data_IF_343457559100
#
_entry.id   IF_343457559100
#
_cell.length_a   1.000
_cell.length_b   1.000
_cell.length_c   1.000
_cell.angle_alpha   90.00
_cell.angle_beta   90.00
_cell.angle_gamma   90.00
#
_symmetry.space_group_name_H-M   'P 1'
#
loop_
_entity.id
_entity.type
_entity.pdbx_description
1 polymer ?
#
# COMPACT_ATOMS: atom_id res chain seq x y z
N UNK A 1 7.65 -9.02 -5.00
CA UNK A 1 7.52 -8.67 -5.89
C UNK A 1 6.60 -8.51 -6.20
N UNK A 2 6.78 -6.95 -7.53
CA UNK A 2 5.16 -6.29 -8.13
C UNK A 2 5.17 -5.99 -9.32
N UNK A 3 4.41 -6.54 -10.50
CA UNK A 3 4.22 -6.24 -11.61
C UNK A 3 3.30 -5.13 -11.36
N UNK A 4 3.76 -4.35 -12.46
CA UNK A 4 2.87 -3.08 -12.80
C UNK A 4 1.80 -3.56 -13.59
N UNK A 5 0.47 -3.00 -13.42
CA UNK A 5 -0.91 -3.64 -14.64
C UNK A 5 -0.85 -2.40 -15.45
N UNK A 6 -0.25 -2.71 -16.83
CA UNK A 6 -0.53 -0.96 -17.90
C UNK A 6 -1.08 -1.78 -19.13
N UNK A 7 -1.75 -0.55 -19.31
CA UNK A 7 -2.15 -1.01 -21.20
C UNK A 7 -0.97 0.00 -21.83
N UNK A 8 -1.03 -0.59 -23.04
CA UNK A 8 0.00 -0.22 -23.97
C UNK A 8 -0.05 1.14 -24.49
N UNK A 9 -1.66 1.73 -24.19
CA UNK A 9 -1.55 3.07 -24.59
C UNK A 9 -1.00 4.07 -24.16
N UNK A 10 -0.58 3.22 -23.21
CA UNK A 10 -0.68 4.67 -22.13
C UNK A 10 0.97 4.18 -21.06
N UNK A 11 2.23 4.20 -21.89
CA UNK A 11 3.22 3.89 -21.81
C UNK A 11 4.07 4.88 -21.13
N UNK A 12 3.79 6.19 -20.83
CA UNK A 12 4.25 6.97 -20.40
C UNK A 12 3.94 7.07 -18.84
N UNK A 13 2.92 6.76 -18.56
CA UNK A 13 2.76 6.20 -17.61
C UNK A 13 2.55 5.16 -16.71
N UNK A 14 2.69 3.97 -17.19
CA UNK A 14 2.55 2.65 -17.12
C UNK A 14 1.41 2.25 -16.56
N UNK A 15 -0.11 2.94 -16.60
CA UNK A 15 -1.55 2.70 -15.99
C UNK A 15 -2.24 2.03 -16.85
N UNK A 16 -3.44 1.83 -16.06
CA UNK A 16 -4.29 0.88 -16.94
C UNK A 16 -5.10 1.45 -17.61
N UNK A 17 -5.46 3.03 -17.33
CA UNK A 17 -5.86 3.84 -18.07
C UNK A 17 -5.68 5.06 -17.72
N UNK A 18 -5.53 6.23 -17.82
CA UNK A 18 -5.15 8.04 -17.55
C UNK A 18 -5.48 8.60 -16.47
N UNK A 19 -6.13 7.48 -15.58
CA UNK A 19 -6.50 7.89 -14.41
C UNK A 19 -6.38 6.79 -13.83
N UNK A 20 -6.70 5.27 -13.61
CA UNK A 20 -6.01 4.06 -12.84
C UNK A 20 -4.66 3.97 -13.26
N UNK A 21 -4.26 3.48 -11.63
CA UNK A 21 -3.16 2.76 -11.34
C UNK A 21 -2.97 0.66 -10.68
N UNK A 22 -2.90 0.29 -11.16
CA UNK A 22 -2.71 -0.77 -10.34
C UNK A 22 -1.51 -1.36 -10.80
N UNK A 23 -1.38 -2.74 -10.01
CA UNK A 23 0.22 -3.44 -9.69
C UNK A 23 -0.70 -4.76 -9.38
N UNK A 24 0.09 -6.03 -9.38
CA UNK A 24 -0.07 -7.58 -8.77
C UNK A 24 0.85 -7.35 -7.80
N UNK A 25 1.06 -7.56 -6.60
CA UNK A 25 1.99 -7.44 -5.56
C UNK A 25 1.88 -8.87 -4.63
N UNK A 26 2.82 -9.02 -4.60
CA UNK A 26 3.36 -10.16 -3.26
C UNK A 26 3.98 -9.68 -1.87
N UNK A 27 2.94 -9.75 -0.94
CA UNK A 27 3.51 -10.25 0.01
C UNK A 27 4.36 -11.40 0.76
N UNK A 28 5.57 -11.43 0.98
CA UNK A 28 6.27 -12.52 1.49
C UNK A 28 5.84 -12.57 2.64
N UNK A 29 5.38 -13.78 3.16
CA UNK A 29 5.42 -14.33 4.72
C UNK A 29 6.66 -13.43 5.68
N UNK A 30 6.39 -13.56 6.53
CA UNK A 30 7.32 -12.72 7.49
C UNK A 30 8.04 -11.56 7.29
N UNK A 31 6.66 -10.91 6.18
CA UNK A 31 7.52 -9.92 5.55
C UNK A 31 6.60 -8.40 6.14
N UNK A 32 7.01 -7.00 5.99
CA UNK A 32 6.12 -6.23 6.29
C UNK A 32 6.79 -5.04 5.18
N UNK A 33 5.30 -3.91 5.07
CA UNK A 33 5.87 -2.77 4.14
C UNK A 33 5.75 -1.77 5.15
N UNK A 34 6.84 -1.01 4.74
CA UNK A 34 7.12 -0.06 5.66
C UNK A 34 5.57 0.93 5.96
N UNK A 35 5.33 1.70 6.75
CA UNK A 35 4.68 3.11 6.88
C UNK A 35 4.90 3.76 5.80
N UNK A 36 3.75 4.29 4.52
CA UNK A 36 3.86 4.86 3.62
C UNK A 36 2.51 5.91 3.70
N UNK A 37 2.26 6.81 2.78
CA UNK A 37 1.08 7.46 2.33
C UNK A 37 1.23 8.05 1.07
N UNK A 38 0.37 8.14 0.20
CA UNK A 38 0.09 9.03 -1.12
C UNK A 38 -0.96 9.96 -1.29
N UNK A 39 -1.58 10.54 -1.91
CA UNK A 39 -2.41 11.66 -2.34
C UNK A 39 -3.53 10.76 -3.26
N UNK A 40 -3.37 9.99 -3.75
CA UNK A 40 -3.97 9.28 -4.13
C UNK A 40 -4.86 7.89 -3.32
N UNK A 41 -6.09 7.70 -3.57
CA UNK A 41 -6.42 6.93 -2.89
C UNK A 41 -6.42 5.44 -3.16
N UNK A 42 -6.65 4.31 -2.30
CA UNK A 42 -6.28 3.27 -2.54
C UNK A 42 -7.39 2.14 -2.16
N UNK A 43 -7.26 1.41 -3.14
CA UNK A 43 -8.60 0.07 -2.91
C UNK A 43 -7.84 -1.24 -2.83
N UNK A 44 -7.50 -1.98 -1.99
CA UNK A 44 -6.78 -3.10 -2.10
C UNK A 44 -7.64 -4.20 -2.18
N UNK A 45 -7.51 -4.86 -2.94
CA UNK A 45 -7.96 -6.55 -3.12
C UNK A 45 -7.74 -7.50 -2.98
N UNK A 46 -7.78 -7.91 -1.94
CA UNK A 46 -7.32 -9.45 -1.65
C UNK A 46 -7.16 -10.41 -2.44
N UNK A 47 -6.45 -10.86 -3.31
CA UNK A 47 -6.55 -12.38 -3.95
C UNK A 47 -6.33 -13.65 -3.07
N UNK A 48 -5.66 -13.43 -2.13
CA UNK A 48 -4.84 -14.95 -1.56
C UNK A 48 -4.63 -14.24 -0.02
N UNK A 49 -4.73 -14.63 1.02
CA UNK A 49 -4.15 -14.34 2.36
C UNK A 49 -4.86 -15.56 3.40
N UNK A 50 -3.61 -15.69 3.89
CA UNK A 50 -3.77 -16.81 5.16
C UNK A 50 -3.75 -15.77 6.51
N UNK A 51 -4.58 -16.46 7.64
CA UNK A 51 -4.69 -15.55 9.28
C UNK A 51 -2.85 -15.29 9.62
N UNK A 52 -3.42 -13.78 9.70
CA UNK A 52 -2.31 -13.28 10.09
C UNK A 52 -1.70 -12.34 9.40
N UNK A 53 -2.26 -11.75 7.68
CA UNK A 53 -2.54 -10.86 7.23
C UNK A 53 -3.20 -9.93 7.58
N UNK A 54 -2.53 -8.26 7.56
CA UNK A 54 -3.48 -7.37 8.19
C UNK A 54 -2.65 -5.78 7.44
N UNK A 55 -3.22 -4.73 7.55
CA UNK A 55 -3.20 -3.49 7.49
C UNK A 55 -3.42 -2.70 8.90
N UNK A 56 -2.56 -1.74 8.77
CA UNK A 56 -2.50 -1.12 9.80
C UNK A 56 -2.73 0.43 9.15
N UNK A 57 -3.33 1.64 9.62
CA UNK A 57 -4.17 2.63 9.31
C UNK A 57 -3.97 4.14 10.05
N UNK A 58 -3.19 5.15 9.98
CA UNK A 58 -3.68 6.12 11.13
C UNK A 58 -2.99 7.45 10.30
N UNK A 59 -3.76 8.50 11.15
CA UNK A 59 -3.09 10.01 10.49
C UNK A 59 -1.84 10.47 10.53
N UNK A 60 -1.37 9.81 11.45
CA UNK A 60 0.00 10.64 11.66
C UNK A 60 1.37 9.67 12.03
N UNK A 61 2.28 10.02 12.53
CA UNK A 61 3.25 8.58 12.91
C UNK A 61 4.09 9.05 14.44
N UNK A 62 4.30 8.51 15.27
CA UNK A 62 5.26 8.95 16.63
C UNK A 62 6.75 8.86 16.46
N UNK A 63 6.92 9.23 16.99
CA UNK A 63 8.53 9.85 17.38
C UNK A 63 9.70 8.72 16.55
N UNK A 64 9.11 7.83 16.65
CA UNK A 64 9.41 6.15 16.18
C UNK A 64 9.67 6.31 14.30
N UNK A 65 8.56 6.89 14.02
CA UNK A 65 8.13 6.92 12.39
C UNK A 65 7.19 5.89 12.49
N UNK A 66 6.67 5.25 13.55
CA UNK A 66 5.25 4.32 13.12
C UNK A 66 4.37 4.48 13.56
N UNK A 67 3.10 4.17 12.75
CA UNK A 67 1.56 4.90 13.24
C UNK A 67 1.00 4.75 14.42
N UNK A 68 0.50 5.98 14.75
CA UNK A 68 0.24 6.30 16.27
C UNK A 68 -1.29 5.83 16.08
N UNK A 69 -1.73 5.28 17.20
CA UNK A 69 -3.05 4.90 17.10
C UNK A 69 -3.98 3.99 16.29
N UNK A 70 -2.97 3.35 15.73
CA UNK A 70 -3.49 2.67 14.25
C UNK A 70 -5.04 2.10 14.36
N UNK A 71 -5.42 1.89 13.17
CA UNK A 71 -6.66 0.93 13.22
C UNK A 71 -6.35 -0.26 12.06
N UNK A 72 -6.35 -0.96 13.00
CA UNK A 72 -5.82 -2.22 11.86
C UNK A 72 -7.36 -3.11 11.03
N UNK A 73 -6.97 -3.56 9.92
CA UNK A 73 -7.57 -4.10 9.05
C UNK A 73 -6.68 -5.84 8.87
N UNK A 74 -7.68 -6.70 8.98
CA UNK A 74 -7.44 -8.17 8.89
C UNK A 74 -8.04 -8.60 7.33
N UNK A 75 -6.48 -8.89 6.92
CA UNK A 75 -7.13 -9.40 5.48
C UNK A 75 -7.72 -10.69 4.90
N UNK A 76 -8.52 -10.65 3.99
CA UNK A 76 -9.29 -11.83 3.52
C UNK A 76 -9.69 -12.36 2.23
N UNK A 77 -8.88 -13.23 2.07
CA UNK A 77 -9.22 -13.69 -0.08
C UNK A 77 -10.24 -13.32 -0.33
N UNK A 78 -10.47 -12.44 -1.40
CA UNK A 78 -11.58 -11.59 -2.20
C UNK A 78 -12.46 -10.89 -1.12
N UNK A 79 -11.91 -10.61 -0.09
CA UNK A 79 -12.10 -9.69 0.32
C UNK A 79 -11.29 -7.66 -0.23
N UNK A 80 -11.65 -6.24 -0.20
CA UNK A 80 -10.95 -5.28 -0.47
C UNK A 80 -11.37 -4.38 1.14
N UNK A 81 -10.33 -3.62 0.93
CA UNK A 81 -10.29 -2.46 1.52
C UNK A 81 -10.09 -0.96 1.46
N UNK A 82 -9.89 0.09 1.33
CA UNK A 82 -9.96 1.46 0.89
C UNK A 82 -9.46 2.15 1.79
N UNK A 83 -7.97 2.62 1.84
CA UNK A 83 -7.14 3.62 1.91
C UNK A 83 -7.29 5.31 1.28
N UNK A 84 -8.16 5.94 2.40
CA UNK A 84 -8.39 7.38 2.23
C UNK A 84 -7.09 7.83 1.77
N UNK A 85 -7.07 9.01 1.11
CA UNK A 85 -6.14 9.79 0.39
C UNK A 85 -5.02 10.36 1.57
N UNK A 86 -3.81 10.15 1.49
CA UNK A 86 -3.00 11.38 2.70
C UNK A 86 -2.80 10.13 4.07
N UNK A 87 -3.78 9.32 4.12
CA UNK A 87 -3.59 8.12 5.38
C UNK A 87 -2.36 7.38 5.35
N UNK A 88 -1.43 7.54 5.85
CA UNK A 88 -0.19 6.63 6.73
C UNK A 88 -1.03 5.21 6.80
N UNK A 89 -0.28 3.99 6.14
CA UNK A 89 -0.53 3.26 6.12
C UNK A 89 0.65 1.94 6.28
N UNK A 90 0.70 0.70 6.45
CA UNK A 90 1.72 -0.08 6.41
C UNK A 90 0.91 -1.66 6.34
N UNK A 91 2.01 -2.13 5.45
CA UNK A 91 0.85 -3.62 5.73
C UNK A 91 1.78 -4.75 6.19
N UNK A 92 1.71 -6.07 6.80
CA UNK A 92 2.04 -7.28 7.41
C UNK A 92 1.78 -8.68 7.31
N UNK A 93 2.51 -9.48 7.09
CA UNK A 93 2.20 -10.46 6.81
C UNK A 93 2.84 -11.83 8.17
N UNK A 94 2.38 -11.54 9.03
CA UNK A 94 2.70 -12.79 10.17
C UNK A 94 2.43 -13.89 9.84
N UNK A 95 1.70 -14.82 8.65
CA UNK A 95 1.55 -15.59 7.98
C UNK A 95 2.56 -16.32 7.61
N UNK A 96 1.97 -17.99 7.41
CA UNK A 96 3.63 -18.95 7.14
C UNK A 96 3.36 -18.82 5.40
N UNK A 97 2.76 -17.97 4.92
CA UNK A 97 2.61 -18.39 3.30
C UNK A 97 2.70 -16.58 2.65
N UNK A 98 3.18 -16.65 1.10
CA UNK A 98 2.84 -15.72 0.63
C UNK A 98 1.39 -14.93 0.36
N UNK A 99 1.06 -14.15 0.73
CA UNK A 99 0.06 -13.22 0.33
C UNK A 99 -0.49 -12.59 -0.94
N UNK A 100 -1.53 -12.57 -1.72
CA UNK A 100 -1.10 -11.68 -3.01
C UNK A 100 -2.20 -10.81 -3.19
N UNK A 101 -2.41 -9.32 -3.57
CA UNK A 101 -3.02 -8.42 -3.78
C UNK A 101 -2.89 -7.70 -5.35
N UNK A 102 -4.29 -6.73 -5.32
CA UNK A 102 -3.82 -6.07 -6.27
C UNK A 102 -4.38 -4.27 -5.85
N UNK A 103 -3.31 -3.99 -5.50
CA UNK A 103 -3.61 -2.36 -5.13
C UNK A 103 -4.05 -1.44 -6.13
N UNK A 104 -5.25 -0.83 -6.17
CA UNK A 104 -5.52 0.04 -7.25
C UNK A 104 -5.72 1.34 -6.70
N UNK A 105 -5.46 2.65 -7.30
CA UNK A 105 -5.31 3.96 -7.55
C UNK A 105 -5.60 4.49 -8.48
N UNK A 106 -5.83 5.82 -8.05
CA UNK A 106 -6.23 6.97 -8.68
C UNK A 106 -4.98 7.66 -9.08
N UNK A 107 -3.96 6.66 -8.86
CA UNK A 107 -2.61 7.51 -9.46
C UNK A 107 -2.13 8.20 -10.51
N UNK A 108 -3.25 7.65 -11.48
CA UNK A 108 -2.45 8.22 -13.20
C UNK A 108 -3.67 9.43 -13.00
N UNK A 109 -4.54 9.80 -12.40
CA UNK A 109 -5.43 10.92 -12.07
C UNK A 109 -5.07 12.22 -11.74
N UNK A 110 -3.51 11.50 -10.22
CA UNK A 110 -2.95 12.54 -9.47
C UNK A 110 -1.77 12.49 -10.23
N UNK A 111 -1.24 12.06 -10.65
CA UNK A 111 -0.22 12.10 -11.46
C UNK A 111 -0.07 13.02 -12.69
N UNK A 112 -1.29 13.14 -13.92
CA UNK A 112 -1.64 14.15 -14.76
C UNK A 112 -2.14 15.53 -13.98
N UNK A 113 -2.57 15.72 -13.17
CA UNK A 113 -2.84 17.00 -12.38
C UNK A 113 -1.76 17.24 -11.57
N UNK A 114 -0.57 16.68 -11.20
CA UNK A 114 0.39 17.13 -11.00
C UNK A 114 0.62 17.13 -8.83
N UNK A 115 -0.56 16.33 -8.84
CA UNK A 115 -0.83 16.42 -7.36
C UNK A 115 0.01 15.36 -6.60
N UNK A 116 0.20 14.20 -7.31
CA UNK A 116 0.74 13.02 -6.60
C UNK A 116 1.83 13.52 -5.73
N UNK A 117 1.95 13.06 -4.59
CA UNK A 117 2.90 13.04 -2.90
C UNK A 117 2.91 11.93 -2.80
N UNK A 118 3.84 11.56 -2.31
CA UNK A 118 4.05 10.05 -1.96
C UNK A 118 5.41 10.04 -0.75
N UNK A 119 5.08 9.44 0.29
CA UNK A 119 5.97 10.00 1.36
C UNK A 119 5.84 8.68 2.24
N UNK A 120 7.18 8.65 2.35
CA UNK A 120 7.95 7.14 3.17
C UNK A 120 8.05 7.39 4.79
N UNK A 121 7.91 6.56 5.55
CA UNK A 121 8.82 7.17 7.00
C UNK A 121 9.72 6.75 7.40
N UNK A 122 10.52 7.77 7.77
CA UNK A 122 12.36 6.89 8.32
C UNK A 122 12.30 6.48 9.49
N UNK A 123 12.69 5.31 9.56
CA UNK A 123 12.75 4.58 10.75
C UNK A 123 14.04 5.36 11.18
N UNK A 124 14.03 5.58 12.64
CA UNK A 124 14.70 6.14 13.70
C UNK A 124 15.88 4.88 13.79
N UNK A 125 17.01 4.44 13.90
CA UNK A 125 18.04 3.64 14.56
C UNK A 125 18.03 3.58 15.87
N UNK A 126 17.28 3.60 17.01
CA UNK A 126 17.42 3.49 17.92
C UNK A 126 18.52 2.44 19.20
N UNK A 127 18.76 1.88 17.72
CA UNK A 127 20.43 0.71 18.66
C UNK A 127 21.33 1.57 18.04
N UNK A 128 21.49 2.72 17.77
CA UNK A 128 22.98 3.18 17.25
C UNK A 128 23.05 4.97 18.46
N UNK A 129 22.25 4.92 19.52
CA UNK A 129 22.30 5.70 20.25
C UNK A 129 23.06 5.71 21.75
#
# INVERSE_FOLDING_TARGET
VSVLLANAQEEQTLTITHVVWAMFGVLPEGQEQRPHRHQSVALDLILDAQPGCYSILGTHLDDRGEIADPMRVDWEAGGAFVTPPGMWHAHFNESGSPAHLIPIQDAGLQTYLRSLDIRFTERRDLSAG
#
